data_IF_451734640742
#
_entry.id   IF_451734640742
#
_cell.length_a   1.000
_cell.length_b   1.000
_cell.length_c   1.000
_cell.angle_alpha   90.00
_cell.angle_beta   90.00
_cell.angle_gamma   90.00
#
_symmetry.space_group_name_H-M   'P 1'
#
loop_
_entity.id
_entity.type
_entity.pdbx_description
1 polymer ?
#
# COMPACT_ATOMS: atom_id res chain seq x y z
N UNK A 1 -4.70 48.76 -35.91
CA UNK A 1 -3.59 49.25 -34.58
C UNK A 1 -4.31 49.20 -32.98
N UNK A 2 -6.05 49.30 -32.83
CA UNK A 2 -6.46 48.93 -31.79
C UNK A 2 -6.24 48.18 -30.91
N UNK A 3 -6.51 46.99 -31.88
CA UNK A 3 -6.30 45.17 -31.41
C UNK A 3 -5.27 44.78 -31.02
N UNK A 4 -3.63 45.40 -31.60
CA UNK A 4 -2.41 44.94 -30.88
C UNK A 4 -1.92 45.62 -29.67
N UNK A 5 -2.28 47.36 -29.40
CA UNK A 5 -2.58 48.18 -28.03
C UNK A 5 -3.15 46.65 -26.86
N UNK A 6 -4.80 46.58 -27.35
CA UNK A 6 -5.37 45.74 -26.34
C UNK A 6 -4.59 44.42 -26.14
N UNK A 7 -4.00 43.83 -26.81
CA UNK A 7 -3.06 42.65 -26.71
C UNK A 7 -2.09 42.84 -25.77
N UNK A 8 -1.23 43.86 -26.25
CA UNK A 8 0.12 44.76 -25.49
C UNK A 8 -0.88 44.72 -23.86
N UNK A 9 -1.62 45.22 -23.59
CA UNK A 9 -2.20 45.65 -22.29
C UNK A 9 -2.53 44.53 -21.64
N UNK A 10 -2.87 43.18 -22.17
CA UNK A 10 -3.40 42.42 -21.64
C UNK A 10 -1.90 41.82 -20.92
N UNK A 11 -1.27 41.40 -21.49
CA UNK A 11 0.55 40.87 -21.42
C UNK A 11 0.89 41.54 -20.01
N UNK A 12 0.53 43.07 -20.15
CA UNK A 12 1.60 43.74 -19.13
C UNK A 12 0.68 43.35 -17.83
N UNK A 13 -1.26 43.48 -18.22
CA UNK A 13 -1.63 42.80 -16.86
C UNK A 13 -1.78 41.39 -16.23
N UNK A 14 -0.92 40.39 -17.16
CA UNK A 14 -0.70 39.13 -17.13
C UNK A 14 0.47 39.10 -16.19
N UNK A 15 1.55 39.63 -16.55
CA UNK A 15 3.08 39.86 -15.52
C UNK A 15 2.63 40.60 -14.55
N UNK A 16 2.20 41.38 -14.74
CA UNK A 16 1.91 41.93 -13.20
C UNK A 16 1.86 41.64 -12.08
N UNK A 17 0.53 40.43 -13.12
CA UNK A 17 -0.66 39.89 -11.84
C UNK A 17 0.36 38.57 -11.26
N UNK A 18 1.24 37.88 -12.68
CA UNK A 18 2.09 36.90 -12.18
C UNK A 18 2.82 37.56 -10.65
N UNK A 19 3.52 38.55 -11.26
CA UNK A 19 4.81 39.58 -10.27
C UNK A 19 3.50 39.83 -8.66
N UNK A 20 2.88 40.11 -8.41
CA UNK A 20 1.74 40.59 -7.59
C UNK A 20 1.55 39.13 -6.60
N UNK A 21 1.18 37.86 -7.22
CA UNK A 21 0.84 36.48 -6.63
C UNK A 21 1.78 36.11 -5.69
N UNK A 22 3.35 36.09 -6.73
CA UNK A 22 4.15 35.83 -6.11
C UNK A 22 5.28 36.36 -4.78
N UNK A 23 4.77 37.70 -4.93
CA UNK A 23 5.43 38.93 -3.89
C UNK A 23 4.41 38.27 -2.57
N UNK A 24 2.82 38.49 -3.13
CA UNK A 24 1.90 37.55 -1.52
C UNK A 24 2.00 36.77 -1.18
N UNK A 25 2.59 35.83 -1.84
CA UNK A 25 2.67 34.14 -1.75
C UNK A 25 4.46 34.04 -1.23
N UNK A 26 5.25 34.95 -1.37
CA UNK A 26 6.58 35.28 -0.60
C UNK A 26 6.19 35.68 0.42
N UNK A 27 5.45 36.82 0.35
CA UNK A 27 4.74 37.32 2.18
C UNK A 27 3.72 35.90 3.44
N UNK A 28 2.94 35.50 2.77
CA UNK A 28 2.47 34.06 3.32
C UNK A 28 3.04 33.29 3.70
N UNK A 29 4.03 32.68 2.85
CA UNK A 29 5.23 31.31 2.51
C UNK A 29 6.26 31.40 2.47
N UNK A 30 6.66 32.59 2.71
CA UNK A 30 8.42 32.57 2.54
C UNK A 30 8.95 32.01 1.25
N UNK A 31 8.19 30.86 0.49
CA UNK A 31 8.59 30.54 -0.83
C UNK A 31 8.58 31.83 -2.27
N UNK A 32 9.72 31.49 -2.96
CA UNK A 32 9.70 32.75 -3.88
C UNK A 32 8.84 32.42 -5.20
N UNK A 33 7.83 31.64 -5.22
CA UNK A 33 6.66 31.41 -6.00
C UNK A 33 5.48 30.78 -5.86
N UNK A 34 4.53 31.25 -6.82
CA UNK A 34 3.49 30.31 -6.05
C UNK A 34 3.38 29.21 -6.49
N UNK A 35 4.31 28.60 -7.76
CA UNK A 35 4.32 27.41 -8.07
C UNK A 35 5.33 26.57 -7.14
N UNK A 36 6.67 27.40 -6.16
CA UNK A 36 7.33 26.54 -5.77
C UNK A 36 6.32 26.04 -4.18
N UNK A 37 5.92 26.96 -3.77
CA UNK A 37 5.02 26.85 -2.64
C UNK A 37 4.07 26.03 -2.87
N UNK A 38 3.33 25.25 -4.29
CA UNK A 38 2.29 24.46 -4.46
C UNK A 38 2.93 23.09 -4.55
N UNK A 39 4.32 23.32 -4.97
CA UNK A 39 5.15 21.99 -5.06
C UNK A 39 5.64 21.39 -3.86
N UNK A 40 6.05 22.55 -3.13
CA UNK A 40 6.32 21.75 -1.35
C UNK A 40 5.08 21.19 -0.62
N UNK A 41 4.37 21.81 -0.57
CA UNK A 41 3.18 21.52 -0.07
C UNK A 41 2.80 19.56 -0.77
N UNK A 42 2.78 19.71 -1.80
CA UNK A 42 2.41 18.28 -2.58
C UNK A 42 3.62 17.92 -1.82
N UNK A 43 4.40 17.39 -1.78
CA UNK A 43 5.52 16.76 -1.45
C UNK A 43 5.44 16.70 -0.32
N UNK A 44 5.17 17.22 0.81
CA UNK A 44 5.22 17.43 2.02
C UNK A 44 4.01 16.79 3.01
N UNK A 45 2.63 16.60 1.71
CA UNK A 45 1.44 15.77 2.00
C UNK A 45 1.46 14.42 1.84
N UNK A 46 2.54 14.25 0.32
CA UNK A 46 2.70 13.03 -0.14
C UNK A 46 3.44 11.83 0.66
N UNK A 47 4.81 12.78 1.66
CA UNK A 47 5.67 12.02 2.73
C UNK A 47 4.71 11.39 3.62
N UNK A 48 3.58 12.59 4.24
CA UNK A 48 3.00 11.93 5.12
C UNK A 48 1.95 10.91 4.80
N UNK A 49 1.23 10.74 3.60
CA UNK A 49 1.14 9.23 3.30
C UNK A 49 1.58 8.42 2.92
N UNK A 50 3.23 8.27 2.23
CA UNK A 50 3.63 7.07 2.57
C UNK A 50 4.22 6.61 4.01
N UNK A 51 4.75 8.24 4.89
CA UNK A 51 4.90 6.89 6.10
C UNK A 51 3.72 6.66 6.94
N UNK A 52 2.85 7.31 6.80
CA UNK A 52 1.21 6.20 7.37
C UNK A 52 1.27 5.17 6.26
N UNK A 53 1.49 4.93 5.11
CA UNK A 53 1.53 3.70 4.35
C UNK A 53 2.29 2.83 5.26
N UNK A 54 3.66 2.99 5.38
CA UNK A 54 4.32 2.25 5.51
C UNK A 54 3.79 1.38 7.30
N UNK A 55 3.32 2.78 8.02
CA UNK A 55 2.94 1.84 9.31
C UNK A 55 1.86 1.13 9.43
N UNK A 56 0.69 1.51 8.57
CA UNK A 56 -0.29 0.27 8.04
C UNK A 56 0.07 -1.01 7.70
N UNK A 57 1.23 -0.97 6.76
CA UNK A 57 1.94 -2.27 6.32
C UNK A 57 2.67 -2.99 6.92
N UNK A 58 3.02 -2.44 8.20
CA UNK A 58 4.14 -2.96 8.89
C UNK A 58 2.87 -3.69 10.07
N UNK A 59 1.98 -3.04 10.73
CA UNK A 59 0.64 -3.44 11.55
C UNK A 59 -0.09 -4.30 11.03
N UNK A 60 -0.39 -3.74 9.50
CA UNK A 60 -0.98 -4.92 8.71
C UNK A 60 0.19 -6.66 8.75
N UNK A 61 1.31 -6.52 8.45
CA UNK A 61 2.00 -7.74 9.09
C UNK A 61 2.51 -8.66 10.07
N UNK A 62 2.35 -7.77 10.92
CA UNK A 62 1.65 -8.05 12.84
C UNK A 62 0.44 -8.85 12.46
N UNK A 63 -0.63 -8.08 12.30
CA UNK A 63 -1.73 -8.69 12.84
C UNK A 63 -2.14 -10.07 11.56
N UNK A 64 -1.06 -10.36 10.77
CA UNK A 64 -1.34 -11.20 9.58
C UNK A 64 -0.63 -12.64 9.95
N UNK A 65 0.54 -12.13 10.57
CA UNK A 65 1.11 -13.23 11.79
C UNK A 65 0.62 -13.77 12.13
N UNK A 66 -0.11 -12.81 13.00
CA UNK A 66 -1.14 -13.33 14.75
C UNK A 66 -2.30 -14.08 13.81
N UNK A 67 -3.05 -13.86 12.83
CA UNK A 67 -4.31 -14.63 12.09
C UNK A 67 -3.90 -15.52 11.40
N UNK A 68 -2.90 -15.91 10.89
CA UNK A 68 -2.08 -16.56 10.09
C UNK A 68 -1.72 -18.02 10.84
N UNK A 69 -1.51 -17.67 11.75
CA UNK A 69 -1.00 -18.78 13.19
C UNK A 69 -2.30 -19.86 12.93
N UNK A 70 -1.97 -20.86 12.35
CA UNK A 70 -2.83 -22.12 12.45
C UNK A 70 -1.96 -23.33 12.90
N UNK A 71 -2.48 -24.66 14.22
CA UNK A 71 -1.94 -25.68 14.14
C UNK A 71 -3.06 -27.01 13.83
N UNK A 72 -2.19 -27.82 13.18
CA UNK A 72 -2.75 -29.02 13.61
C UNK A 72 -1.82 -30.26 13.60
N UNK A 73 -2.65 -31.05 15.15
CA UNK A 73 -1.78 -31.95 15.11
C UNK A 73 -2.69 -33.12 14.99
N UNK A 74 -2.16 -34.14 13.96
CA UNK A 74 -3.52 -35.13 13.83
C UNK A 74 -2.29 -36.06 14.64
N UNK A 75 -3.23 -37.03 16.02
CA UNK A 75 -2.90 -37.82 16.77
C UNK A 75 -3.49 -39.34 16.20
N UNK A 76 -2.20 -40.17 15.56
CA UNK A 76 -3.20 -41.72 15.57
C UNK A 76 -2.61 -42.48 16.51
N UNK A 77 -3.76 -42.75 16.72
CA UNK A 77 -3.58 -43.88 17.95
C UNK A 77 -4.07 -44.91 17.77
N UNK A 78 -2.99 -45.96 17.58
CA UNK A 78 -2.67 -46.87 16.57
C UNK A 78 -3.82 -48.54 17.39
N UNK A 79 -4.07 -48.62 17.85
CA UNK A 79 -4.95 -49.55 18.26
C UNK A 79 -6.26 -49.50 17.41
N UNK A 80 -6.84 -48.17 17.32
CA UNK A 80 -8.27 -47.99 17.10
C UNK A 80 -8.06 -46.91 16.00
N UNK A 81 -8.52 -47.08 15.29
CA UNK A 81 -8.83 -46.72 13.93
C UNK A 81 -9.68 -45.01 13.98
N UNK A 82 -9.12 -44.48 14.84
CA UNK A 82 -9.59 -43.14 15.23
C UNK A 82 -8.84 -42.14 15.32
N UNK A 83 -8.90 -41.77 14.64
CA UNK A 83 -7.64 -40.44 14.26
C UNK A 83 -8.14 -39.13 15.07
N UNK A 84 -7.93 -38.55 15.62
CA UNK A 84 -8.15 -37.12 16.20
C UNK A 84 -7.23 -36.15 15.61
N UNK A 85 -7.81 -35.26 15.30
CA UNK A 85 -7.36 -33.85 14.56
C UNK A 85 -7.63 -32.92 15.70
N UNK A 86 -6.67 -32.55 16.13
CA UNK A 86 -6.86 -31.19 17.04
C UNK A 86 -6.23 -30.06 16.01
N UNK A 87 -7.06 -29.25 15.35
CA UNK A 87 -6.90 -28.35 14.79
C UNK A 87 -7.37 -26.73 15.52
N UNK A 88 -6.53 -25.36 16.13
CA UNK A 88 -6.88 -24.17 16.60
C UNK A 88 -6.09 -23.54 15.99
N UNK A 89 -6.69 -22.32 15.39
CA UNK A 89 -6.47 -20.89 14.90
C UNK A 89 -6.84 -19.14 15.67
N UNK A 90 -6.13 -19.84 16.94
CA UNK A 90 -6.67 -18.61 18.40
C UNK A 90 -7.31 -17.44 17.46
N UNK A 91 -6.60 -16.74 16.49
CA UNK A 91 -6.47 -15.43 16.30
C UNK A 91 -7.07 -15.21 14.94
N UNK A 92 -7.80 -16.41 14.56
CA UNK A 92 -8.80 -16.23 12.94
C UNK A 92 -10.46 -14.81 13.56
N UNK A 93 -10.05 -14.84 14.34
CA UNK A 93 -11.21 -13.89 14.65
C UNK A 93 -10.95 -12.46 14.30
N UNK A 94 -9.28 -12.39 14.33
CA UNK A 94 -8.67 -10.94 13.88
C UNK A 94 -8.90 -10.94 12.20
N UNK A 95 -9.56 -11.77 11.83
CA UNK A 95 -8.82 -11.73 10.31
C UNK A 95 -9.99 -10.32 9.48
N UNK A 96 -11.05 -10.26 10.27
CA UNK A 96 -11.65 -8.83 9.75
C UNK A 96 -10.89 -7.61 10.16
N UNK A 97 -10.10 -7.32 11.07
CA UNK A 97 -9.04 -6.22 11.16
C UNK A 97 -7.91 -6.43 10.32
N UNK A 98 -7.57 -7.69 9.98
CA UNK A 98 -6.49 -7.54 8.88
C UNK A 98 -7.13 -7.12 7.33
N UNK A 99 -8.33 -7.56 7.52
CA UNK A 99 -8.64 -6.88 5.67
C UNK A 99 -9.28 -5.85 5.90
N UNK A 100 -9.68 -4.76 7.06
CA UNK A 100 -9.88 -3.65 7.21
C UNK A 100 -8.53 -2.42 7.07
N UNK A 101 -7.37 -3.53 7.56
CA UNK A 101 -5.55 -2.56 7.36
C UNK A 101 -5.90 -2.68 5.74
N UNK A 102 -5.83 -3.79 5.17
CA UNK A 102 -5.30 -3.66 4.01
C UNK A 102 -6.78 -2.57 3.19
N UNK A 103 -7.77 -2.85 3.51
CA UNK A 103 -8.61 -1.68 2.62
C UNK A 103 -7.92 -0.26 2.73
N UNK A 104 -7.69 0.13 4.46
CA UNK A 104 -6.78 1.33 4.78
C UNK A 104 -5.62 1.64 3.98
N UNK A 105 -4.33 0.39 3.82
CA UNK A 105 -3.56 0.60 3.36
C UNK A 105 -3.69 0.83 1.69
N UNK A 106 -5.01 0.47 0.93
CA UNK A 106 -4.87 0.54 -0.21
C UNK A 106 -5.70 2.02 -0.50
N UNK A 107 -6.47 2.35 0.33
CA UNK A 107 -7.17 3.81 0.28
C UNK A 107 -6.23 4.60 0.31
N UNK A 108 -5.10 4.47 1.35
CA UNK A 108 -4.26 5.62 1.15
C UNK A 108 -3.43 5.68 0.65
N UNK A 109 -2.69 4.40 0.01
CA UNK A 109 -1.86 4.67 -1.32
C UNK A 109 -2.62 4.93 -2.68
N UNK A 110 -4.16 4.97 -2.64
CA UNK A 110 -5.14 5.89 -4.02
C UNK A 110 -4.75 6.75 -3.71
N UNK A 111 -4.82 7.77 -2.21
CA UNK A 111 -4.60 8.83 -1.87
C UNK A 111 -3.81 9.80 -2.65
N UNK A 112 -1.80 8.80 -1.82
CA UNK A 112 -0.94 9.28 -2.17
C UNK A 112 -0.87 9.04 -3.89
N UNK A 113 -1.13 8.23 -4.93
CA UNK A 113 -1.14 8.22 -5.98
C UNK A 113 -2.18 9.91 -6.41
N UNK A 114 -3.18 9.93 -5.79
CA UNK A 114 -3.87 11.41 -6.02
C UNK A 114 -2.88 12.45 -6.14
N UNK A 115 -2.33 12.42 -4.75
CA UNK A 115 -1.07 13.67 -4.71
C UNK A 115 -0.37 13.94 -5.74
N UNK A 116 0.39 12.64 -6.00
CA UNK A 116 1.48 12.83 -6.24
C UNK A 116 0.81 13.32 -8.68
N UNK A 117 -0.32 12.72 -8.95
CA UNK A 117 -0.64 13.33 -10.11
C UNK A 117 -0.90 14.53 -9.98
N UNK A 118 -1.67 15.07 -8.89
CA UNK A 118 -1.84 16.15 -8.67
C UNK A 118 -0.75 17.43 -9.06
N UNK A 119 0.45 16.78 -8.22
CA UNK A 119 1.87 17.41 -8.77
C UNK A 119 2.29 17.51 -10.14
N UNK A 120 1.99 16.52 -10.79
CA UNK A 120 1.90 16.09 -12.30
C UNK A 120 1.35 17.11 -13.29
N UNK A 121 -0.31 17.01 -12.96
CA UNK A 121 -0.78 18.45 -13.21
C UNK A 121 -0.23 19.83 -13.08
N UNK A 122 0.54 19.99 -11.86
CA UNK A 122 1.44 21.35 -12.09
C UNK A 122 2.02 21.48 -13.06
N UNK A 123 3.02 20.49 -12.79
CA UNK A 123 3.85 20.81 -13.88
C UNK A 123 3.42 20.63 -15.31
N UNK A 124 2.59 20.11 -15.28
CA UNK A 124 2.12 20.19 -17.14
C UNK A 124 1.46 21.27 -17.27
N UNK A 125 0.45 21.83 -16.39
CA UNK A 125 -0.56 23.26 -16.76
C UNK A 125 0.30 24.17 -16.81
N UNK A 126 1.67 24.22 -15.88
CA UNK A 126 2.78 25.43 -16.05
C UNK A 126 3.27 25.31 -17.61
N UNK A 127 3.54 24.10 -17.97
CA UNK A 127 4.35 23.61 -19.16
C UNK A 127 3.42 24.12 -20.60
N UNK A 128 2.46 23.98 -20.47
CA UNK A 128 1.48 23.87 -21.40
C UNK A 128 1.44 25.59 -21.30
N UNK A 129 1.29 26.37 -20.05
CA UNK A 129 0.57 28.01 -20.05
C UNK A 129 2.07 28.55 -21.08
N UNK A 130 2.87 28.02 -20.97
CA UNK A 130 4.20 28.57 -21.53
C UNK A 130 3.41 28.65 -23.07
N UNK A 131 2.85 27.57 -23.48
CA UNK A 131 2.55 27.88 -24.92
C UNK A 131 1.39 28.49 -25.49
N UNK A 132 0.36 28.06 -24.74
CA UNK A 132 -1.22 28.75 -24.53
C UNK A 132 -0.78 30.11 -24.46
N UNK A 133 -0.38 30.63 -23.71
CA UNK A 133 -0.48 32.38 -23.31
C UNK A 133 0.29 33.01 -24.56
N UNK A 134 1.38 32.28 -25.31
CA UNK A 134 2.07 33.36 -26.47
C UNK A 134 0.71 33.15 -27.48
N UNK A 135 0.63 31.72 -27.65
CA UNK A 135 -0.42 31.26 -28.92
C UNK A 135 -1.82 32.12 -28.69
N UNK A 136 -2.47 32.30 -27.68
CA UNK A 136 -3.57 33.03 -27.15
C UNK A 136 -3.18 34.38 -27.54
N UNK A 137 -2.21 35.26 -27.52
CA UNK A 137 -1.88 36.28 -28.01
C UNK A 137 -2.06 36.21 -29.43
N UNK A 138 -1.30 35.67 -30.26
CA UNK A 138 -1.25 35.98 -31.40
C UNK A 138 -2.76 35.38 -32.21
N UNK A 139 -3.41 34.08 -32.12
CA UNK A 139 -4.60 34.32 -32.21
C UNK A 139 -5.62 35.63 -32.12
N UNK A 140 -5.51 36.12 -30.93
CA UNK A 140 -5.97 37.11 -30.89
C UNK A 140 -6.21 38.13 -31.51
N UNK A 141 -4.83 38.46 -32.57
CA UNK A 141 -4.62 39.12 -33.18
C UNK A 141 -5.50 39.91 -34.53
N UNK A 142 -6.04 38.50 -34.54
CA UNK A 142 -7.24 37.90 -35.95
C UNK A 142 -8.40 38.08 -35.63
N UNK A 143 -9.34 38.60 -36.72
CA UNK A 143 -10.95 38.69 -36.08
C UNK A 143 -11.37 37.23 -36.48
N UNK A 144 -11.35 36.74 -36.48
CA UNK A 144 -11.71 35.48 -36.88
C UNK A 144 -11.37 34.16 -35.67
N UNK A 145 -10.37 34.72 -35.50
CA UNK A 145 -9.79 33.74 -33.89
C UNK A 145 -9.93 34.47 -32.86
N UNK A 146 -10.30 35.60 -32.61
CA UNK A 146 -10.05 36.19 -31.41
C UNK A 146 -10.62 35.45 -30.25
N UNK A 147 -11.72 34.97 -30.36
CA UNK A 147 -12.94 34.25 -29.30
C UNK A 147 -11.70 33.05 -28.95
N UNK A 148 -11.50 32.38 -30.17
CA UNK A 148 -10.75 31.01 -29.16
C UNK A 148 -8.98 31.42 -29.03
N UNK A 149 -8.60 32.57 -29.22
CA UNK A 149 -7.49 33.03 -28.39
C UNK A 149 -7.67 33.99 -27.04
N UNK A 150 -8.99 34.17 -26.63
CA UNK A 150 -9.53 34.52 -25.69
C UNK A 150 -9.47 33.34 -24.39
N UNK A 151 -10.13 32.06 -25.38
CA UNK A 151 -10.27 31.23 -24.57
C UNK A 151 -8.39 30.78 -24.10
N UNK A 152 -7.78 30.40 -25.05
CA UNK A 152 -6.46 30.72 -24.69
C UNK A 152 -5.55 30.94 -23.83
N UNK A 153 -5.70 32.34 -24.00
CA UNK A 153 -5.36 33.16 -22.76
C UNK A 153 -5.79 32.72 -21.52
N UNK A 154 -7.11 32.46 -21.79
CA UNK A 154 -7.72 32.18 -20.42
C UNK A 154 -7.31 31.10 -19.74
N UNK A 155 -7.51 29.97 -20.24
CA UNK A 155 -6.92 28.84 -19.95
C UNK A 155 -5.28 28.83 -19.51
N UNK A 156 -4.23 29.77 -20.30
CA UNK A 156 -2.71 29.50 -19.79
C UNK A 156 -3.03 30.39 -18.80
N UNK A 157 -3.71 31.35 -18.64
CA UNK A 157 -4.08 32.24 -16.86
C UNK A 157 -4.08 31.56 -15.60
N UNK A 158 -5.78 30.48 -16.24
CA UNK A 158 -5.71 29.42 -15.35
C UNK A 158 -4.74 28.57 -15.08
N UNK A 159 -3.99 27.86 -15.68
CA UNK A 159 -3.05 26.47 -15.74
C UNK A 159 -1.75 28.21 -14.66
N UNK A 160 -1.34 28.84 -15.32
CA UNK A 160 -0.19 29.40 -14.68
C UNK A 160 0.13 30.39 -13.28
N UNK A 161 -1.76 30.45 -13.35
CA UNK A 161 -2.00 31.58 -11.77
C UNK A 161 -2.74 30.91 -11.35
N UNK A 162 -4.17 30.63 -11.69
CA UNK A 162 -5.43 30.15 -10.54
C UNK A 162 -5.14 28.92 -10.24
N UNK A 163 -4.63 27.85 -10.76
CA UNK A 163 -4.58 26.43 -10.38
C UNK A 163 -2.96 26.43 -9.28
N UNK A 164 -1.53 26.79 -9.25
CA UNK A 164 -1.12 27.35 -8.40
C UNK A 164 -1.53 28.01 -7.00
N UNK A 165 -2.05 29.08 -7.40
CA UNK A 165 -2.66 29.87 -6.08
C UNK A 165 -3.86 29.15 -5.35
N UNK A 166 -4.62 28.33 -6.03
CA UNK A 166 -5.07 27.85 -5.10
C UNK A 166 -4.58 26.04 -4.49
N UNK A 167 -3.87 25.74 -4.66
CA UNK A 167 -2.72 25.02 -3.99
C UNK A 167 -2.25 25.59 -2.50
N UNK A 168 -1.75 26.99 -3.29
CA UNK A 168 -1.73 27.55 -1.89
C UNK A 168 -2.39 27.98 -0.51
N UNK A 169 -3.90 28.09 -1.67
CA UNK A 169 -4.35 28.20 -0.48
C UNK A 169 -5.27 26.81 0.02
N UNK A 170 -4.82 25.97 -0.29
CA UNK A 170 -4.97 24.35 -0.10
C UNK A 170 -3.85 24.22 0.92
N UNK A 171 -2.62 24.62 0.89
CA UNK A 171 -1.77 24.66 1.71
C UNK A 171 -1.73 25.01 3.29
N UNK A 172 -2.56 26.49 3.38
CA UNK A 172 -2.64 27.23 4.12
C UNK A 172 -4.04 26.41 5.42
N UNK A 173 -4.59 25.95 4.49
CA UNK A 173 -5.77 24.68 4.98
C UNK A 173 -5.32 23.43 5.52
N UNK A 174 -4.45 22.52 4.99
CA UNK A 174 -3.59 21.70 5.16
C UNK A 174 -2.75 22.21 6.62
N UNK A 175 -2.03 23.29 6.69
CA UNK A 175 -0.92 23.55 7.63
C UNK A 175 -1.18 23.67 9.12
N UNK A 176 -2.72 24.13 9.05
CA UNK A 176 -3.87 23.84 10.12
C UNK A 176 -3.82 22.77 10.85
N UNK A 177 -4.19 21.67 9.82
CA UNK A 177 -4.33 20.32 10.67
C UNK A 177 -2.83 19.24 10.65
N UNK A 178 -1.79 19.56 9.54
CA UNK A 178 -0.91 18.45 9.29
C UNK A 178 -0.29 18.26 10.42
N UNK A 179 0.00 18.92 11.51
CA UNK A 179 0.88 18.59 12.55
C UNK A 179 0.31 18.13 13.55
N UNK A 180 -0.90 18.19 13.77
CA UNK A 180 -1.75 17.21 14.43
C UNK A 180 -2.23 15.83 13.77
N UNK A 181 -2.15 15.40 12.50
CA UNK A 181 -1.94 14.65 11.92
C UNK A 181 -0.87 13.92 12.19
N UNK A 182 0.25 14.62 11.84
CA UNK A 182 1.58 13.77 11.86
C UNK A 182 1.63 13.34 12.96
N UNK A 183 1.29 13.76 14.17
CA UNK A 183 1.67 13.38 15.76
C UNK A 183 0.64 11.98 15.48
N UNK A 184 -0.70 12.40 14.81
CA UNK A 184 -1.52 10.30 14.70
C UNK A 184 -0.84 9.42 13.81
N UNK A 185 -0.01 9.93 12.90
CA UNK A 185 0.32 8.86 11.64
C UNK A 185 1.95 8.28 13.04
N UNK A 186 2.69 9.41 13.04
CA UNK A 186 3.99 8.75 14.28
C UNK A 186 3.73 7.85 15.21
N UNK A 187 2.44 8.17 15.64
CA UNK A 187 2.24 7.19 16.74
C UNK A 187 1.03 5.75 16.76
N UNK A 188 1.17 5.92 15.00
CA UNK A 188 -0.11 4.31 14.88
C UNK A 188 0.35 3.33 14.63
N UNK A 189 1.09 2.98 14.64
CA UNK A 189 1.75 1.86 15.47
C UNK A 189 1.96 1.28 16.67
N UNK A 190 1.98 2.32 17.43
CA UNK A 190 2.56 2.32 18.76
C UNK A 190 1.50 1.43 19.52
N UNK A 191 1.95 0.59 20.56
CA UNK A 191 1.30 -0.63 21.07
C UNK A 191 0.64 -1.82 20.28
N UNK A 192 1.01 -2.32 18.96
CA UNK A 192 1.06 -3.18 18.52
C UNK A 192 2.01 -4.45 18.87
N UNK A 193 1.31 -5.43 19.45
CA UNK A 193 3.00 -6.14 19.58
C UNK A 193 3.87 -7.26 18.39
N UNK A 194 4.43 -6.95 18.42
CA UNK A 194 5.45 -7.52 17.67
C UNK A 194 5.92 -8.98 18.12
N UNK A 195 5.29 -9.85 17.33
CA UNK A 195 5.83 -11.32 17.19
C UNK A 195 6.55 -11.97 17.04
N UNK A 196 7.34 -12.49 17.69
CA UNK A 196 8.74 -13.67 17.62
C UNK A 196 7.91 -14.71 16.38
N UNK A 197 8.87 -14.65 15.67
CA UNK A 197 8.39 -16.17 14.72
C UNK A 197 7.95 -17.29 15.45
N UNK A 198 6.84 -17.52 14.59
CA UNK A 198 6.05 -18.97 15.61
C UNK A 198 6.95 -20.32 15.90
N UNK A 199 6.96 -21.04 16.51
CA UNK A 199 7.56 -22.30 17.23
C UNK A 199 7.96 -22.57 15.86
N UNK A 200 8.71 -23.50 15.82
CA UNK A 200 9.06 -24.18 14.45
C UNK A 200 9.29 -23.65 13.23
N UNK A 201 8.64 -22.59 12.75
CA UNK A 201 9.20 -21.52 11.58
C UNK A 201 10.30 -21.36 11.09
N UNK A 202 11.77 -21.04 11.40
CA UNK A 202 12.52 -21.92 11.30
C UNK A 202 12.65 -23.13 10.93
N UNK A 203 12.37 -24.27 11.17
CA UNK A 203 12.46 -25.53 10.82
C UNK A 203 11.39 -26.21 9.62
N UNK A 204 10.11 -25.46 9.50
CA UNK A 204 8.96 -25.68 8.94
C UNK A 204 9.53 -24.87 7.54
N UNK A 205 9.79 -24.13 7.58
CA UNK A 205 10.30 -23.37 6.31
C UNK A 205 11.76 -23.63 5.58
N UNK A 206 12.56 -24.55 6.42
CA UNK A 206 13.94 -24.91 5.96
C UNK A 206 13.46 -26.11 4.81
N UNK A 207 14.37 -25.62 3.74
CA UNK A 207 13.91 -26.38 2.18
C UNK A 207 14.27 -27.88 2.54
N UNK A 208 15.28 -28.07 3.44
CA UNK A 208 15.95 -29.41 3.47
C UNK A 208 15.12 -30.18 4.23
N UNK A 209 13.89 -29.33 5.35
CA UNK A 209 13.13 -30.29 6.23
C UNK A 209 11.63 -30.61 5.36
N UNK A 210 11.50 -28.94 4.69
CA UNK A 210 10.34 -29.49 3.17
C UNK A 210 10.69 -30.40 2.54
N UNK A 211 11.64 -30.60 1.98
CA UNK A 211 12.06 -31.81 1.10
C UNK A 211 11.96 -33.69 2.05
N UNK A 212 12.59 -33.27 3.56
CA UNK A 212 12.53 -34.15 4.16
C UNK A 212 10.90 -34.63 4.52
N UNK A 213 10.02 -33.85 4.87
CA UNK A 213 8.77 -34.04 5.20
C UNK A 213 7.32 -34.31 4.13
N UNK A 214 7.78 -33.94 3.07
CA UNK A 214 6.80 -33.66 1.54
C UNK A 214 6.70 -34.87 0.58
N UNK A 215 7.02 -36.19 1.59
CA UNK A 215 6.29 -37.49 1.19
C UNK A 215 7.41 -38.26 0.14
N UNK A 216 8.29 -37.15 -0.67
CA UNK A 216 9.09 -37.68 -1.87
C UNK A 216 10.49 -37.97 -1.55
N UNK A 217 10.29 -37.28 -0.85
CA UNK A 217 12.65 -36.78 -0.76
C UNK A 217 13.13 -37.52 0.73
N UNK A 218 13.96 -38.07 0.71
CA UNK A 218 14.85 -38.97 2.36
C UNK A 218 13.95 -38.99 3.94
N UNK A 219 12.49 -38.52 4.03
CA UNK A 219 12.15 -38.77 5.07
C UNK A 219 11.44 -40.26 5.28
N UNK A 220 10.87 -40.75 4.59
CA UNK A 220 10.35 -42.13 4.67
C UNK A 220 11.29 -43.12 4.32
N UNK A 221 12.35 -42.94 3.08
CA UNK A 221 13.85 -43.87 3.14
C UNK A 221 14.66 -43.72 3.70
N UNK A 222 14.59 -42.49 4.49
CA UNK A 222 15.80 -42.31 5.71
C UNK A 222 15.25 -43.06 6.62
N UNK A 223 14.18 -43.20 7.35
CA UNK A 223 13.40 -44.34 8.40
C UNK A 223 13.63 -45.72 7.96
N UNK A 224 13.46 -46.05 6.75
CA UNK A 224 13.85 -47.60 6.54
C UNK A 224 15.00 -47.62 6.37
N UNK A 225 15.67 -46.62 5.76
CA UNK A 225 17.49 -47.13 6.01
C UNK A 225 17.83 -47.08 7.42
N UNK A 226 17.33 -46.41 8.23
CA UNK A 226 17.94 -46.10 9.74
C UNK A 226 17.23 -47.86 10.33
N UNK A 227 15.85 -48.33 10.03
CA UNK A 227 15.60 -49.16 10.20
C UNK A 227 15.78 -50.38 9.93
N UNK A 228 16.18 -50.92 8.64
CA UNK A 228 16.39 -51.94 8.05
C UNK A 228 17.75 -52.39 7.91
N UNK A 229 18.57 -51.38 7.74
CA UNK A 229 20.19 -51.43 7.83
C UNK A 229 20.91 -52.23 9.00
N UNK A 230 20.41 -51.56 10.32
CA UNK A 230 20.74 -52.26 11.55
C UNK A 230 20.57 -53.49 11.85
N UNK A 231 18.88 -53.80 11.36
CA UNK A 231 18.58 -55.43 11.10
C UNK A 231 19.54 -56.13 10.32
N UNK A 232 19.42 -56.00 9.24
CA UNK A 232 20.50 -56.54 8.20
C UNK A 232 21.74 -56.56 8.41
N UNK A 233 22.03 -55.53 9.29
CA UNK A 233 23.70 -55.83 9.46
C UNK A 233 24.03 -56.81 10.36
N UNK A 234 23.17 -56.54 11.23
CA UNK A 234 23.90 -57.86 12.42
C UNK A 234 23.21 -59.06 11.89
N UNK A 235 22.19 -59.66 11.23
CA UNK A 235 21.73 -60.54 10.65
C UNK A 235 22.59 -61.07 9.64
N UNK A 236 22.99 -60.59 8.57
CA UNK A 236 23.81 -60.52 7.53
C UNK A 236 25.35 -60.45 7.74
N UNK A 237 26.15 -60.83 8.69
CA UNK A 237 27.40 -60.49 8.65
C UNK A 237 28.58 -61.23 7.66
N UNK A 238 28.65 -62.18 7.20
CA UNK A 238 29.45 -62.95 6.08
C UNK A 238 29.42 -62.49 4.37
N UNK A 239 28.08 -61.88 4.06
CA UNK A 239 28.10 -62.11 2.65
C UNK A 239 27.78 -60.33 2.38
N UNK A 240 28.36 -59.47 1.21
CA UNK A 240 27.11 -58.30 0.95
C UNK A 240 25.81 -58.86 0.29
N UNK A 241 25.71 -59.79 -0.44
CA UNK A 241 24.49 -60.04 -1.32
C UNK A 241 23.58 -60.72 -0.55
N UNK A 242 23.62 -61.21 0.60
CA UNK A 242 22.66 -61.37 1.59
C UNK A 242 22.10 -60.20 2.37
N UNK A 243 22.95 -59.05 2.68
CA UNK A 243 22.56 -57.71 2.91
C UNK A 243 21.40 -57.31 2.32
N UNK A 244 21.55 -57.42 0.95
CA UNK A 244 20.54 -56.19 -0.18
C UNK A 244 19.57 -57.64 -0.18
N UNK A 245 19.47 -58.53 -0.30
CA UNK A 245 17.99 -59.58 0.19
C UNK A 245 17.42 -59.43 1.01
N UNK A 246 18.43 -59.28 2.61
CA UNK A 246 17.47 -59.31 3.81
C UNK A 246 16.58 -57.33 3.67
N UNK A 247 17.63 -56.10 3.16
CA UNK A 247 17.25 -55.19 2.85
C UNK A 247 16.00 -54.88 2.09
N UNK A 248 16.37 -55.56 1.15
CA UNK A 248 14.90 -55.84 0.28
C UNK A 248 13.54 -56.65 0.62
N UNK A 249 14.27 -57.01 1.79
CA UNK A 249 12.89 -58.20 2.21
C UNK A 249 11.98 -58.01 3.28
N UNK A 250 13.50 -57.06 4.23
CA UNK A 250 12.96 -55.70 5.26
C UNK A 250 11.77 -54.86 4.80
N UNK A 251 12.47 -54.32 3.13
CA UNK A 251 11.47 -53.04 2.73
C UNK A 251 10.20 -53.52 2.18
N UNK A 252 10.27 -54.92 1.77
CA UNK A 252 8.58 -55.23 1.46
C UNK A 252 7.93 -56.06 2.74
N UNK A 253 8.48 -56.40 3.78
CA UNK A 253 7.73 -57.02 4.52
C UNK A 253 7.31 -55.41 5.73
N UNK A 254 8.04 -54.62 5.85
CA UNK A 254 7.64 -53.57 6.22
C UNK A 254 7.26 -52.56 5.94
N UNK A 255 6.74 -52.67 4.24
CA UNK A 255 5.61 -52.03 3.49
C UNK A 255 4.08 -52.68 3.74
N UNK A 256 4.38 -53.84 3.76
CA UNK A 256 3.18 -55.22 4.67
C UNK A 256 2.83 -55.13 5.94
N UNK A 257 3.87 -54.21 7.15
CA UNK A 257 3.36 -54.33 8.22
C UNK A 257 3.08 -52.76 8.41
N UNK A 258 2.49 -52.60 9.51
CA UNK A 258 1.88 -50.59 8.99
C UNK A 258 3.35 -50.18 9.74
N UNK A 259 4.10 -49.83 9.41
CA UNK A 259 5.22 -48.37 9.59
C UNK A 259 4.41 -47.26 10.45
N UNK A 260 3.21 -47.02 10.14
CA UNK A 260 2.26 -46.57 10.66
C UNK A 260 2.05 -46.69 12.49
N UNK A 261 3.13 -47.98 12.77
CA UNK A 261 2.76 -47.97 14.34
C UNK A 261 4.18 -46.80 14.65
N UNK A 262 5.66 -47.13 14.27
CA UNK A 262 6.57 -45.98 14.58
C UNK A 262 6.60 -44.90 13.99
N UNK A 263 6.13 -45.09 13.08
CA UNK A 263 6.13 -43.49 12.60
C UNK A 263 4.97 -42.55 13.39
N UNK A 264 3.57 -43.13 14.16
CA UNK A 264 2.55 -42.77 15.01
C UNK A 264 2.93 -42.09 15.96
N UNK A 265 3.73 -43.33 16.39
CA UNK A 265 4.36 -42.83 18.42
C UNK A 265 5.15 -41.59 17.48
N UNK A 266 6.13 -41.37 17.26
CA UNK A 266 7.77 -40.32 17.13
C UNK A 266 6.60 -38.99 16.35
N UNK A 267 5.77 -39.12 15.14
CA UNK A 267 4.69 -38.11 14.67
C UNK A 267 4.22 -37.58 15.89
N UNK A 268 3.33 -38.60 17.17
CA UNK A 268 2.61 -38.34 17.95
C UNK A 268 3.33 -37.34 18.68
N UNK A 269 4.72 -38.17 19.13
CA UNK A 269 5.48 -37.49 20.05
C UNK A 269 5.47 -35.86 19.85
N UNK A 270 6.61 -35.96 18.58
CA UNK A 270 6.62 -34.59 17.95
C UNK A 270 5.45 -33.39 17.85
N UNK A 271 4.19 -34.09 17.64
CA UNK A 271 2.95 -33.44 17.31
C UNK A 271 2.50 -33.11 18.65
N UNK A 272 2.57 -33.61 19.87
CA UNK A 272 2.28 -33.82 21.50
C UNK A 272 3.39 -32.40 21.74
N UNK A 273 4.59 -32.36 21.39
CA UNK A 273 5.43 -31.49 21.96
C UNK A 273 5.34 -29.74 20.98
N UNK A 274 4.87 -30.24 20.11
CA UNK A 274 4.66 -28.90 18.49
C UNK A 274 3.22 -28.31 19.63
N UNK A 275 2.43 -29.60 19.88
CA UNK A 275 1.13 -28.86 20.13
C UNK A 275 1.18 -27.89 21.66
N UNK A 276 1.96 -28.46 22.75
CA UNK A 276 2.76 -27.81 24.21
C UNK A 276 3.03 -26.54 23.71
N UNK A 277 3.91 -26.62 22.65
CA UNK A 277 4.80 -25.16 22.16
C UNK A 277 4.16 -24.42 21.88
N UNK A 278 3.14 -24.39 20.84
CA UNK A 278 1.92 -23.98 20.27
C UNK A 278 0.77 -23.49 21.20
N UNK A 279 0.20 -24.16 22.15
CA UNK A 279 -0.09 -23.83 23.31
C UNK A 279 0.34 -22.99 24.29
N UNK A 280 1.65 -22.81 24.32
CA UNK A 280 2.68 -21.73 25.28
C UNK A 280 2.54 -20.71 24.20
N UNK A 281 2.57 -20.81 23.33
CA UNK A 281 3.03 -19.75 22.32
C UNK A 281 1.79 -18.60 22.30
N UNK A 282 0.42 -19.21 22.03
CA UNK A 282 -0.68 -18.94 21.85
C UNK A 282 -1.36 -18.11 23.53
N UNK A 283 -0.77 -18.77 24.52
CA UNK A 283 -0.83 -18.43 26.16
C UNK A 283 -0.76 -16.56 26.10
N UNK A 284 0.74 -16.18 25.40
CA UNK A 284 1.21 -14.73 25.49
C UNK A 284 0.17 -13.79 24.11
N UNK A 285 -1.02 -14.33 23.82
CA UNK A 285 -1.50 -13.44 22.62
C UNK A 285 -2.93 -13.14 23.59
N UNK A 286 -3.26 -11.51 23.77
CA UNK A 286 -4.58 -11.43 23.38
C UNK A 286 -4.77 -10.46 22.61
N UNK A 287 -5.58 -10.94 21.86
CA UNK A 287 -6.75 -10.38 20.41
C UNK A 287 -6.60 -9.05 20.76
N UNK A 288 -6.99 -8.21 22.31
CA UNK A 288 -7.38 -6.88 21.98
C UNK A 288 -6.13 -6.23 22.05
N UNK A 289 -5.07 -6.53 22.40
CA UNK A 289 -4.10 -5.79 22.21
C UNK A 289 -3.36 -5.49 20.48
N UNK A 290 -4.20 -6.25 19.98
CA UNK A 290 -3.80 -5.70 18.69
C UNK A 290 -5.31 -4.85 18.00
N UNK A 291 -6.11 -5.35 18.38
CA UNK A 291 -7.39 -4.36 17.98
C UNK A 291 -7.55 -3.32 18.57
N UNK A 292 -7.37 -3.23 19.80
CA UNK A 292 -7.14 -1.56 20.51
C UNK A 292 -6.42 -0.65 19.76
N UNK A 293 -5.01 -0.59 19.36
CA UNK A 293 -4.11 0.32 19.31
C UNK A 293 -5.04 0.55 17.49
N UNK A 294 -5.09 -0.43 16.86
CA UNK A 294 -5.49 -0.04 15.38
C UNK A 294 -6.50 0.55 15.34
N UNK A 295 -7.94 0.15 16.34
CA UNK A 295 -9.20 0.79 16.26
C UNK A 295 -8.81 2.26 16.82
N UNK A 296 -8.25 2.08 17.84
CA UNK A 296 -8.21 3.89 18.52
C UNK A 296 -7.11 4.84 17.66
N UNK A 297 -6.59 4.22 16.43
CA UNK A 297 -5.52 5.10 16.55
C UNK A 297 -5.22 5.09 14.99
N UNK A 298 -4.80 3.89 14.30
CA UNK A 298 -4.33 3.95 13.44
C UNK A 298 -5.66 4.19 12.12
N UNK A 299 -6.59 3.43 12.23
CA UNK A 299 -8.04 3.43 11.42
C UNK A 299 -8.24 5.30 11.82
N UNK A 300 -8.87 5.50 12.42
CA UNK A 300 -8.88 6.88 12.56
C UNK A 300 -7.74 7.67 11.83
N UNK A 301 -6.51 7.75 12.07
CA UNK A 301 -5.14 8.62 11.30
C UNK A 301 -5.53 8.52 9.91
N UNK A 302 -5.63 6.93 9.29
CA UNK A 302 -6.12 7.07 7.70
C UNK A 302 -7.47 7.66 6.99
N UNK A 303 -8.39 7.23 7.64
CA UNK A 303 -9.56 7.65 7.32
C UNK A 303 -9.72 9.55 7.75
N UNK A 304 -8.99 10.16 8.73
CA UNK A 304 -8.58 11.68 8.85
C UNK A 304 -7.76 12.08 7.35
N UNK A 305 -6.84 11.47 7.17
CA UNK A 305 -5.70 11.81 5.88
C UNK A 305 -7.02 11.63 4.93
N UNK A 306 -7.25 10.51 4.57
CA UNK A 306 -8.08 10.76 3.45
C UNK A 306 -9.05 11.44 2.83
N UNK A 307 -9.86 12.00 4.06
CA UNK A 307 -11.24 13.10 4.08
C UNK A 307 -10.37 14.44 4.29
N UNK A 308 -9.46 14.38 4.38
CA UNK A 308 -8.60 16.02 4.46
C UNK A 308 -8.00 15.77 3.12
N UNK A 309 -7.17 14.83 2.42
CA UNK A 309 -6.65 14.66 1.13
C UNK A 309 -8.08 14.96 0.09
N UNK A 310 -9.31 14.08 0.31
CA UNK A 310 -10.05 14.67 -0.71
C UNK A 310 -10.63 15.57 -0.89
N UNK A 311 -10.44 16.67 0.37
CA UNK A 311 -11.15 17.98 0.70
C UNK A 311 -9.98 18.63 0.07
N UNK A 312 -9.28 18.80 0.33
CA UNK A 312 -7.71 19.63 0.10
C UNK A 312 -7.80 19.49 -1.93
N UNK A 313 -7.89 18.04 -2.61
CA UNK A 313 -8.27 18.01 -3.59
C UNK A 313 -9.19 18.48 -4.45
N UNK A 314 -10.26 18.50 -4.01
CA UNK A 314 -11.90 19.38 -4.17
C UNK A 314 -11.11 20.94 -4.39
N UNK A 315 -11.17 21.64 -3.37
CA UNK A 315 -10.49 23.05 -3.23
C UNK A 315 -10.30 23.49 -4.26
N UNK A 316 -9.12 23.31 -4.83
CA UNK A 316 -8.21 24.06 -5.61
C UNK A 316 -8.84 23.61 -6.91
N UNK A 317 -8.97 22.55 -7.19
CA UNK A 317 -9.88 22.27 -8.43
C UNK A 317 -11.02 23.18 -8.76
N UNK A 318 -11.83 24.11 -7.37
CA UNK A 318 -13.33 23.87 -7.77
C UNK A 318 -12.67 25.59 -7.93
N UNK A 319 -11.45 26.15 -6.93
CA UNK A 319 -11.05 27.32 -7.24
C UNK A 319 -10.42 27.72 -8.30
N UNK A 320 -9.65 26.73 -8.92
CA UNK A 320 -9.02 26.76 -10.70
C UNK A 320 -10.30 26.81 -11.66
N UNK A 321 -10.93 25.87 -11.92
CA UNK A 321 -12.20 25.71 -12.65
C UNK A 321 -12.67 27.26 -12.48
N UNK A 322 -13.57 28.19 -11.32
CA UNK A 322 -14.20 29.24 -11.45
C UNK A 322 -13.18 30.19 -11.84
N UNK A 323 -12.03 30.65 -11.61
CA UNK A 323 -11.44 31.27 -11.81
C UNK A 323 -10.55 31.76 -12.93
N UNK A 324 -10.47 30.40 -13.71
CA UNK A 324 -10.43 30.14 -15.12
C UNK A 324 -11.25 30.50 -16.39
N UNK A 325 -12.62 30.27 -15.59
CA UNK A 325 -13.60 30.75 -15.99
C UNK A 325 -13.98 32.00 -16.22
N UNK A 326 -13.75 33.15 -14.79
CA UNK A 326 -13.74 34.29 -14.85
C UNK A 326 -12.74 34.72 -15.89
N UNK A 327 -11.29 34.02 -15.95
CA UNK A 327 -10.74 34.76 -16.58
C UNK A 327 -11.02 34.78 -18.43
N UNK A 328 -11.58 33.67 -18.87
CA UNK A 328 -12.03 33.68 -19.79
C UNK A 328 -13.28 34.64 -20.35
N UNK A 329 -13.75 35.05 -19.41
CA UNK A 329 -14.81 35.90 -19.54
C UNK A 329 -14.43 37.41 -19.83
N UNK A 330 -13.47 37.45 -19.34
CA UNK A 330 -12.70 39.02 -18.71
C UNK A 330 -11.76 39.21 -19.82
N UNK A 331 -11.21 38.49 -20.66
CA UNK A 331 -10.58 38.44 -22.08
C UNK A 331 -11.54 38.91 -22.72
N UNK A 332 -12.81 38.48 -22.67
CA UNK A 332 -13.98 38.68 -23.82
C UNK A 332 -14.21 36.89 -24.71
N UNK A 333 -13.84 36.01 -23.83
CA UNK A 333 -14.54 34.70 -24.25
C UNK A 333 -15.43 34.71 -24.07
N UNK A 334 -16.51 33.99 -24.93
CA UNK A 334 -17.62 33.31 -24.20
C UNK A 334 -17.68 32.25 -23.40
N UNK A 335 -18.67 32.31 -22.08
CA UNK A 335 -18.14 31.35 -20.87
C UNK A 335 -18.89 30.25 -21.16
N UNK A 336 -19.47 29.84 -22.23
CA UNK A 336 -19.69 28.85 -22.69
C UNK A 336 -18.91 28.36 -24.04
N UNK A 337 -18.39 26.43 -23.48
CA UNK A 337 -17.81 26.44 -24.61
C UNK A 337 -18.76 26.07 -25.41
N UNK A 338 -19.15 26.85 -26.26
CA UNK A 338 -19.94 26.60 -28.08
C UNK A 338 -19.41 26.51 -28.94
N UNK A 339 -18.08 26.79 -29.26
CA UNK A 339 -17.58 26.30 -30.17
C UNK A 339 -17.11 24.81 -30.76
N UNK A 340 -17.22 24.05 -29.25
CA UNK A 340 -17.43 22.51 -29.80
C UNK A 340 -18.81 21.70 -29.70
N UNK A 341 -19.75 22.59 -29.65
CA UNK A 341 -21.34 21.79 -29.95
C UNK A 341 -21.70 23.01 -31.05
N UNK A 342 -21.14 23.70 -31.84
CA UNK A 342 -21.68 24.28 -33.27
C UNK A 342 -20.72 23.58 -33.97
N UNK A 343 -19.57 23.14 -33.83
CA UNK A 343 -18.96 22.12 -34.78
C UNK A 343 -19.73 20.88 -35.27
N UNK A 344 -20.30 19.94 -34.59
CA UNK A 344 -20.70 18.48 -34.17
C UNK A 344 -22.73 18.85 -34.50
N UNK A 345 -22.94 20.20 -35.36
CA UNK A 345 -24.34 20.47 -35.75
C UNK A 345 -24.05 21.67 -37.22
#
# INVERSE_FOLDING_TARGET
VQELVISAVIVVFLVAMVASINTAVQFTTGNASAYDAAKDYLEEAQGLGIALHEEIIEAGFWVNIAVGFSYSSAISITPIKVGGNWSSAPMSGLGGLAGALGNAADSVALTVLLVSAQKAFLVFFMSIAAIMMPLGVVMRTFPLTRKLGALFLGAGAGAAIAYPTALVVAKEVYGNYSEALGEKVSNAAIGIPHLDNPPASKLMCNPKVQFFTSGFGAGELGWWVAICTPVCAVACTSSNVAYFACFAECFMHTCRVPTEKWYSVGASAVAMGMGIAAKSYIREFDAREYFEPVNARMLPAATEYIVLMVVLFLLPLIFALVLTRNFIVIFGGESQLYGLFRLVG
#
